data_IF_710971516166
#
_entry.id   IF_710971516166
#
_cell.length_a   1.000
_cell.length_b   1.000
_cell.length_c   1.000
_cell.angle_alpha   90.00
_cell.angle_beta   90.00
_cell.angle_gamma   90.00
#
_symmetry.space_group_name_H-M   'P 1'
#
loop_
_entity.id
_entity.type
_entity.pdbx_description
1 polymer ?
#
# COMPACT_ATOMS: atom_id res chain seq x y z
N UNK A 1 -3.56 18.05 -7.72
CA UNK A 1 -3.03 16.69 -8.39
C UNK A 1 -2.09 17.48 -10.06
N UNK A 2 -2.47 19.21 -10.25
CA UNK A 2 -2.05 19.63 -11.36
C UNK A 2 -2.35 19.45 -12.53
N UNK A 3 -3.55 19.03 -12.41
CA UNK A 3 -4.60 18.88 -13.64
C UNK A 3 -5.51 19.79 -13.80
N UNK A 4 -5.74 20.19 -15.41
CA UNK A 4 -6.54 21.72 -15.14
C UNK A 4 -8.63 21.08 -15.14
N UNK A 5 -8.31 21.35 -14.14
CA UNK A 5 -10.25 21.98 -13.65
C UNK A 5 -11.10 22.64 -14.16
N UNK A 6 -12.38 22.64 -14.49
CA UNK A 6 -13.52 23.41 -15.00
C UNK A 6 -13.73 24.16 -13.14
N UNK A 7 -14.93 25.29 -13.80
CA UNK A 7 -16.12 26.00 -12.28
C UNK A 7 -15.90 25.06 -11.22
N UNK A 8 -16.16 23.71 -11.59
CA UNK A 8 -17.21 23.18 -10.77
C UNK A 8 -15.83 22.04 -10.21
N UNK A 9 -14.73 21.78 -10.16
CA UNK A 9 -13.61 21.21 -9.82
C UNK A 9 -13.35 19.88 -10.75
N UNK A 10 -13.82 19.75 -11.47
CA UNK A 10 -14.61 18.27 -12.26
C UNK A 10 -12.88 18.08 -13.08
N UNK A 11 -12.02 17.14 -13.71
CA UNK A 11 -10.98 17.35 -14.53
C UNK A 11 -11.24 17.57 -16.24
N UNK A 12 -10.66 18.43 -16.66
CA UNK A 12 -11.23 18.96 -18.07
C UNK A 12 -10.50 18.04 -19.23
N UNK A 13 -11.23 17.22 -19.98
CA UNK A 13 -10.72 16.08 -20.50
C UNK A 13 -11.34 16.53 -22.33
N UNK A 14 -10.80 16.39 -23.40
CA UNK A 14 -10.41 16.38 -24.79
C UNK A 14 -11.73 15.36 -25.11
N UNK A 15 -11.89 15.57 -26.45
CA UNK A 15 -13.14 14.42 -26.85
C UNK A 15 -12.54 13.04 -27.17
N UNK A 16 -11.31 12.91 -26.43
CA UNK A 16 -10.29 11.45 -26.82
C UNK A 16 -10.51 11.13 -25.63
N UNK A 17 -10.68 11.94 -24.47
CA UNK A 17 -11.06 11.62 -22.86
C UNK A 17 -9.88 11.38 -22.51
N UNK A 18 -8.92 12.70 -22.95
CA UNK A 18 -7.15 12.36 -22.41
C UNK A 18 -7.38 14.02 -21.69
N UNK A 19 -6.95 14.20 -20.30
CA UNK A 19 -6.43 15.29 -19.89
C UNK A 19 -6.38 16.26 -20.90
N UNK A 20 -6.59 17.72 -20.59
CA UNK A 20 -5.88 18.49 -21.19
C UNK A 20 -4.68 19.18 -21.14
N UNK A 21 -4.54 18.59 -19.45
CA UNK A 21 -3.12 19.05 -19.12
C UNK A 21 -1.70 18.21 -19.58
N UNK A 22 -2.34 16.27 -19.43
CA UNK A 22 -1.32 15.46 -19.80
C UNK A 22 -2.10 14.28 -20.86
N UNK A 23 -1.36 14.58 -21.92
CA UNK A 23 -2.13 13.19 -22.76
C UNK A 23 -1.67 11.56 -21.99
N UNK A 24 -1.45 11.08 -21.66
CA UNK A 24 -1.08 10.47 -20.81
C UNK A 24 -2.21 9.84 -19.75
N UNK A 25 -3.36 10.86 -19.36
CA UNK A 25 -3.72 10.75 -18.44
C UNK A 25 -4.94 10.69 -19.28
N UNK A 26 -6.26 9.52 -18.59
CA UNK A 26 -7.61 9.87 -19.58
C UNK A 26 -8.79 9.60 -18.13
N UNK A 27 -9.37 11.08 -18.14
CA UNK A 27 -10.68 10.77 -17.55
C UNK A 27 -11.84 10.36 -17.90
N UNK A 28 -13.07 10.13 -17.13
CA UNK A 28 -14.05 9.42 -17.78
C UNK A 28 -15.15 9.28 -16.21
N UNK A 29 -16.45 9.84 -16.85
CA UNK A 29 -17.59 9.40 -15.99
C UNK A 29 -17.35 10.97 -14.90
N UNK A 30 -18.35 10.83 -13.87
CA UNK A 30 -18.79 11.97 -12.89
C UNK A 30 -17.35 12.84 -13.08
N UNK A 31 -16.43 12.44 -12.52
CA UNK A 31 -15.05 13.04 -12.11
C UNK A 31 -14.94 14.13 -13.17
N UNK A 32 -14.93 14.22 -14.72
CA UNK A 32 -14.75 14.55 -16.13
C UNK A 32 -15.25 15.31 -16.23
N UNK A 33 -15.04 16.40 -17.29
CA UNK A 33 -15.78 17.64 -17.99
C UNK A 33 -15.30 17.10 -19.53
N UNK A 34 -16.06 17.16 -20.36
CA UNK A 34 -15.16 17.43 -21.93
C UNK A 34 -15.67 18.76 -22.07
N UNK A 35 -14.47 19.63 -22.49
CA UNK A 35 -14.51 20.60 -23.34
C UNK A 35 -15.33 21.23 -24.46
N UNK A 36 -15.41 20.63 -24.68
CA UNK A 36 -16.06 20.17 -26.75
C UNK A 36 -18.02 19.92 -26.03
N UNK A 37 -18.29 19.23 -25.28
CA UNK A 37 -19.31 18.70 -25.10
C UNK A 37 -19.68 18.87 -23.65
N UNK A 38 -19.65 19.70 -23.04
CA UNK A 38 -20.19 19.66 -21.57
C UNK A 38 -21.55 18.70 -21.30
N UNK A 39 -21.53 17.80 -20.42
CA UNK A 39 -22.50 17.26 -20.15
C UNK A 39 -23.26 17.10 -18.23
N UNK A 40 -24.57 17.00 -17.90
CA UNK A 40 -24.53 17.11 -16.43
C UNK A 40 -24.21 15.89 -16.31
N UNK A 41 -24.08 15.88 -14.93
CA UNK A 41 -23.21 14.60 -14.02
C UNK A 41 -23.98 13.83 -14.05
N UNK A 42 -24.36 12.64 -14.87
CA UNK A 42 -25.37 11.14 -14.72
C UNK A 42 -24.81 9.85 -15.34
N UNK A 43 -25.39 8.84 -14.87
CA UNK A 43 -24.61 8.09 -14.13
C UNK A 43 -24.68 7.19 -16.29
N UNK A 44 -25.53 7.72 -17.40
CA UNK A 44 -25.74 7.01 -18.47
C UNK A 44 -24.60 7.50 -18.89
N UNK A 45 -24.10 9.30 -18.86
CA UNK A 45 -22.90 9.43 -19.86
C UNK A 45 -21.30 8.73 -18.98
N UNK A 46 -21.70 8.70 -17.61
CA UNK A 46 -20.58 8.10 -17.56
C UNK A 46 -20.21 6.03 -17.94
N UNK A 47 -21.74 5.38 -17.95
CA UNK A 47 -21.46 4.32 -18.56
C UNK A 47 -20.85 4.31 -20.06
N UNK A 48 -21.48 5.38 -20.80
CA UNK A 48 -21.06 5.37 -22.00
C UNK A 48 -19.97 5.68 -22.22
N UNK A 49 -19.43 5.93 -21.83
CA UNK A 49 -18.02 6.74 -21.88
C UNK A 49 -16.65 5.61 -21.56
N UNK A 50 -16.96 4.18 -20.89
CA UNK A 50 -16.62 3.65 -20.96
C UNK A 50 -16.26 3.04 -21.74
N UNK A 51 -16.83 2.20 -23.18
CA UNK A 51 -16.08 1.59 -24.31
C UNK A 51 -15.37 2.64 -25.33
N UNK A 52 -15.14 3.84 -24.97
CA UNK A 52 -14.55 4.74 -25.78
C UNK A 52 -13.33 4.79 -25.42
N UNK A 53 -13.33 5.04 -23.64
CA UNK A 53 -12.31 5.47 -22.98
C UNK A 53 -11.52 4.30 -23.10
N UNK A 54 -11.81 2.38 -22.66
CA UNK A 54 -11.18 1.45 -23.00
C UNK A 54 -10.60 1.17 -24.22
N UNK A 55 -11.17 2.16 -25.33
CA UNK A 55 -10.31 1.89 -26.54
C UNK A 55 -8.99 3.02 -26.95
N UNK A 56 -9.49 4.04 -26.28
CA UNK A 56 -8.68 4.85 -26.38
C UNK A 56 -7.54 4.77 -25.39
N UNK A 57 -7.59 4.14 -24.62
CA UNK A 57 -6.32 3.57 -23.73
C UNK A 57 -5.19 2.19 -24.56
N UNK A 58 -6.22 1.98 -25.22
CA UNK A 58 -5.78 0.67 -26.02
C UNK A 58 -5.15 1.17 -27.55
N UNK A 59 -5.45 2.05 -27.52
CA UNK A 59 -4.63 2.60 -28.78
C UNK A 59 -3.74 3.44 -28.39
N UNK A 60 -3.73 4.55 -27.02
CA UNK A 60 -2.32 5.30 -26.59
C UNK A 60 -1.67 4.01 -26.40
N UNK A 61 -1.56 2.86 -25.89
CA UNK A 61 -0.55 1.65 -25.55
C UNK A 61 0.05 1.30 -26.97
N UNK A 62 -0.94 1.17 -28.24
CA UNK A 62 -0.31 1.14 -29.42
C UNK A 62 0.47 1.97 -30.25
N UNK A 63 0.12 3.19 -29.94
CA UNK A 63 0.76 4.40 -30.60
C UNK A 63 -0.13 4.58 -31.93
N UNK A 64 -1.52 4.13 -31.90
CA UNK A 64 -2.30 4.51 -32.78
C UNK A 64 -3.21 5.77 -32.84
N UNK A 65 -3.63 6.12 -33.47
CA UNK A 65 -4.76 7.63 -33.60
C UNK A 65 -5.62 7.04 -32.72
N UNK A 66 -6.07 7.61 -32.07
CA UNK A 66 -6.96 8.06 -31.03
C UNK A 66 -8.62 8.75 -31.84
N UNK A 67 -9.53 7.86 -31.15
CA UNK A 67 -11.12 7.91 -31.85
C UNK A 67 -11.70 9.06 -30.64
N UNK A 68 -12.38 9.74 -31.57
CA UNK A 68 -12.89 11.07 -30.97
C UNK A 68 -14.24 10.56 -30.21
N UNK A 69 -14.67 10.83 -28.50
CA UNK A 69 -16.42 10.42 -28.46
C UNK A 69 -17.11 11.27 -28.22
N UNK A 70 -18.26 11.72 -29.07
CA UNK A 70 -19.85 12.69 -29.22
C UNK A 70 -20.54 12.59 -28.22
N UNK A 71 -20.65 12.66 -27.12
CA UNK A 71 -21.52 12.31 -26.15
C UNK A 71 -23.33 12.87 -26.94
N UNK A 72 -24.11 12.03 -26.12
CA UNK A 72 -25.67 12.17 -26.72
C UNK A 72 -27.05 13.30 -26.49
N UNK A 73 -27.08 13.90 -27.11
CA UNK A 73 -27.96 15.38 -26.94
C UNK A 73 -29.03 14.90 -25.77
N UNK A 74 -29.67 14.10 -26.11
CA UNK A 74 -30.84 13.48 -25.14
C UNK A 74 -30.60 12.03 -24.51
N UNK A 75 -31.13 12.18 -23.27
CA UNK A 75 -31.47 10.86 -22.90
C UNK A 75 -32.68 10.23 -22.32
N UNK A 76 -32.97 9.33 -21.47
CA UNK A 76 -34.38 9.51 -20.80
C UNK A 76 -33.80 9.15 -19.28
N UNK A 77 -34.29 10.22 -18.98
CA UNK A 77 -34.13 9.55 -16.82
C UNK A 77 -35.78 8.87 -16.66
N UNK A 78 -35.16 7.97 -15.62
CA UNK A 78 -36.13 7.10 -14.74
C UNK A 78 -35.75 7.65 -13.79
N UNK A 79 -36.64 8.17 -13.02
CA UNK A 79 -36.56 8.23 -11.41
C UNK A 79 -37.48 7.85 -10.77
N UNK A 80 -37.26 7.00 -9.74
CA UNK A 80 -38.27 6.41 -8.81
C UNK A 80 -38.05 7.23 -7.42
N UNK A 81 -39.77 7.20 -7.21
CA UNK A 81 -40.43 8.36 -6.47
C UNK A 81 -40.35 7.21 -5.14
N UNK A 82 -40.50 6.24 -4.74
CA UNK A 82 -40.59 5.75 -3.95
C UNK A 82 -41.44 4.92 -4.71
N UNK A 83 -42.15 3.90 -3.17
CA UNK A 83 -43.89 2.88 -3.31
C UNK A 83 -43.75 2.66 -4.87
N UNK A 84 -42.69 1.98 -5.06
CA UNK A 84 -42.83 1.01 -6.36
C UNK A 84 -43.29 2.09 -7.80
N UNK A 85 -43.33 3.42 -7.81
CA UNK A 85 -43.34 4.07 -8.76
C UNK A 85 -42.66 5.55 -9.48
N UNK A 86 -42.36 5.23 -10.50
CA UNK A 86 -41.12 5.90 -11.27
C UNK A 86 -42.21 7.14 -12.59
N UNK A 87 -40.40 8.27 -13.21
CA UNK A 87 -41.18 9.21 -13.72
C UNK A 87 -40.19 9.22 -14.84
N UNK A 88 -40.39 8.57 -16.09
CA UNK A 88 -39.96 8.90 -17.32
C UNK A 88 -39.97 10.08 -17.55
N UNK A 89 -38.80 10.94 -17.96
CA UNK A 89 -38.57 11.92 -18.95
C UNK A 89 -37.53 11.92 -20.13
N UNK A 90 -37.60 12.43 -21.11
CA UNK A 90 -36.84 12.42 -22.14
C UNK A 90 -37.17 13.44 -23.06
N UNK A 91 -36.58 15.01 -22.82
CA UNK A 91 -36.26 16.16 -24.16
C UNK A 91 -37.73 16.64 -23.09
N UNK A 92 -38.78 16.79 -24.07
CA UNK A 92 -40.21 17.65 -23.79
C UNK A 92 -40.97 16.36 -23.43
N UNK A 93 -40.73 15.17 -23.37
CA UNK A 93 -41.99 14.29 -23.00
C UNK A 93 -41.27 13.72 -21.65
N UNK A 94 -42.50 13.42 -20.81
CA UNK A 94 -42.62 12.94 -19.60
C UNK A 94 -44.15 12.13 -19.21
N UNK A 95 -43.23 10.93 -18.63
CA UNK A 95 -44.78 10.50 -18.12
C UNK A 95 -44.23 9.53 -16.85
N UNK A 96 -45.35 9.21 -16.10
CA UNK A 96 -45.26 8.73 -14.66
C UNK A 96 -46.09 7.70 -14.26
N UNK A 97 -45.53 6.63 -13.32
CA UNK A 97 -46.42 5.36 -13.40
C UNK A 97 -45.43 4.64 -12.96
N UNK A 98 -46.73 3.26 -12.24
CA UNK A 98 -46.23 2.26 -11.69
C UNK A 98 -44.96 1.14 -12.66
N UNK A 99 -45.81 1.31 -13.43
CA UNK A 99 -45.11 0.27 -14.94
C UNK A 99 -44.04 0.71 -15.39
N UNK A 100 -43.90 2.15 -15.22
CA UNK A 100 -42.39 2.90 -15.10
C UNK A 100 -41.24 2.45 -14.26
N UNK A 101 -42.29 1.67 -12.83
CA UNK A 101 -41.11 1.48 -11.99
C UNK A 101 -40.81 0.17 -12.12
N UNK A 102 -42.02 -0.80 -12.93
CA UNK A 102 -41.32 -2.07 -13.27
C UNK A 102 -40.35 -1.80 -14.59
N UNK A 103 -40.42 -1.20 -15.44
CA UNK A 103 -39.42 -1.04 -16.52
C UNK A 103 -38.27 -0.44 -15.92
N UNK A 104 -38.07 0.01 -15.41
CA UNK A 104 -36.97 0.65 -14.42
C UNK A 104 -36.17 -0.48 -13.85
N UNK A 105 -36.75 -1.20 -13.14
CA UNK A 105 -36.56 -2.29 -11.86
C UNK A 105 -35.74 -3.51 -13.36
N UNK A 106 -36.77 -3.64 -14.05
CA UNK A 106 -36.19 -4.38 -15.17
C UNK A 106 -34.44 -4.08 -15.61
N UNK A 107 -34.63 -3.11 -16.07
CA UNK A 107 -33.42 -2.36 -16.45
C UNK A 107 -32.31 -2.36 -16.10
N UNK A 108 -32.65 -2.06 -14.44
CA UNK A 108 -31.40 -2.22 -13.85
C UNK A 108 -30.90 -3.26 -13.34
N UNK A 109 -32.05 -4.73 -13.29
CA UNK A 109 -31.73 -5.56 -12.50
C UNK A 109 -30.76 -6.26 -14.03
N UNK A 110 -31.35 -6.02 -15.36
CA UNK A 110 -30.16 -6.57 -16.58
C UNK A 110 -28.80 -5.96 -16.46
N UNK A 111 -28.58 -4.81 -16.08
CA UNK A 111 -27.67 -4.33 -15.91
C UNK A 111 -26.91 -5.08 -15.26
N UNK A 112 -27.19 -5.12 -13.93
CA UNK A 112 -26.50 -5.64 -12.72
C UNK A 112 -26.13 -6.98 -12.84
N UNK A 113 -27.20 -8.08 -13.56
CA UNK A 113 -26.62 -9.12 -14.07
C UNK A 113 -25.65 -9.29 -14.97
N UNK A 114 -25.15 -8.25 -15.61
CA UNK A 114 -24.03 -8.37 -16.02
C UNK A 114 -22.62 -8.59 -15.38
N UNK A 115 -22.95 -7.62 -14.38
CA UNK A 115 -21.76 -7.93 -13.05
C UNK A 115 -21.84 -9.37 -12.27
N UNK A 116 -22.77 -9.57 -11.93
CA UNK A 116 -23.21 -10.85 -10.76
C UNK A 116 -22.95 -11.85 -11.40
N UNK A 117 -23.63 -12.28 -12.28
CA UNK A 117 -23.47 -13.65 -13.55
C UNK A 117 -22.17 -13.60 -14.70
N UNK A 118 -21.01 -13.51 -14.23
CA UNK A 118 -19.81 -13.36 -14.97
C UNK A 118 -20.24 -14.95 -15.95
N UNK A 119 -19.77 -15.10 -17.23
CA UNK A 119 -19.73 -15.96 -18.16
C UNK A 119 -19.47 -17.33 -17.22
N UNK A 120 -19.11 -18.04 -17.80
CA UNK A 120 -18.61 -19.28 -16.76
C UNK A 120 -17.28 -19.49 -17.85
N UNK A 121 -16.16 -19.56 -17.10
CA UNK A 121 -14.84 -19.92 -18.19
C UNK A 121 -15.31 -20.99 -18.67
N UNK A 122 -16.04 -21.35 -19.93
CA UNK A 122 -15.73 -22.54 -20.14
C UNK A 122 -14.32 -22.36 -20.94
N UNK A 123 -13.40 -24.18 -20.28
CA UNK A 123 -12.16 -24.02 -20.74
C UNK A 123 -13.23 -24.73 -22.04
N UNK A 124 -12.65 -24.19 -23.48
CA UNK A 124 -12.72 -24.03 -24.62
C UNK A 124 -11.28 -24.45 -25.54
N UNK A 125 -11.38 -25.86 -25.45
CA UNK A 125 -9.64 -26.05 -26.11
C UNK A 125 -9.76 -25.71 -27.61
N UNK A 126 -10.72 -24.60 -28.03
CA UNK A 126 -10.58 -24.55 -29.75
C UNK A 126 -10.90 -22.75 -29.56
N UNK A 127 -10.81 -22.17 -28.73
CA UNK A 127 -11.46 -20.51 -28.34
C UNK A 127 -9.89 -19.72 -28.19
N UNK A 128 -9.35 -19.39 -29.62
CA UNK A 128 -8.03 -18.39 -29.51
C UNK A 128 -8.71 -17.23 -28.80
N UNK A 129 -8.23 -16.87 -27.61
CA UNK A 129 -8.81 -15.87 -26.81
C UNK A 129 -8.63 -14.26 -27.58
N UNK A 130 -9.79 -14.06 -27.89
CA UNK A 130 -10.32 -12.42 -28.80
C UNK A 130 -9.83 -11.27 -27.62
N UNK A 131 -8.71 -10.68 -28.08
CA UNK A 131 -8.36 -9.26 -27.04
C UNK A 131 -7.64 -10.02 -25.91
N UNK A 132 -6.33 -10.55 -26.38
CA UNK A 132 -5.09 -10.72 -25.20
C UNK A 132 -4.18 -10.03 -25.68
N UNK A 133 -3.51 -8.92 -25.28
CA UNK A 133 -2.27 -8.45 -25.11
C UNK A 133 -1.53 -9.81 -25.26
N UNK A 134 -1.21 -10.49 -26.44
CA UNK A 134 -0.74 -12.10 -26.25
C UNK A 134 0.27 -12.28 -25.52
N UNK A 135 0.44 -12.92 -24.27
CA UNK A 135 1.11 -13.67 -23.67
C UNK A 135 2.04 -14.48 -24.58
N UNK A 136 3.50 -13.94 -24.99
CA UNK A 136 4.69 -14.88 -25.77
C UNK A 136 4.09 -16.32 -25.09
N UNK A 137 4.12 -17.23 -26.11
CA UNK A 137 4.03 -18.57 -25.26
C UNK A 137 4.86 -19.13 -24.89
N UNK A 138 6.22 -18.92 -24.74
CA UNK A 138 6.72 -18.54 -23.28
C UNK A 138 6.54 -18.23 -22.07
N UNK A 139 5.75 -17.11 -21.78
CA UNK A 139 5.20 -16.90 -20.53
C UNK A 139 4.19 -17.05 -20.24
N UNK A 140 2.79 -17.79 -21.38
CA UNK A 140 2.04 -18.77 -21.09
C UNK A 140 2.59 -19.82 -20.54
N UNK A 141 3.45 -20.66 -20.51
CA UNK A 141 3.77 -22.00 -20.83
C UNK A 141 4.61 -21.64 -18.99
N UNK A 142 5.31 -20.21 -18.60
CA UNK A 142 5.94 -20.20 -17.63
C UNK A 142 4.92 -20.19 -16.87
N UNK A 143 3.73 -19.34 -16.81
CA UNK A 143 2.44 -19.08 -15.91
C UNK A 143 1.68 -20.51 -15.53
N UNK A 144 1.69 -21.32 -16.17
CA UNK A 144 1.08 -22.44 -16.22
C UNK A 144 2.06 -23.24 -15.58
N UNK A 145 3.24 -23.36 -15.81
CA UNK A 145 4.55 -23.89 -15.02
C UNK A 145 4.63 -23.98 -13.71
N UNK A 146 4.47 -22.31 -13.28
CA UNK A 146 4.18 -21.77 -11.83
C UNK A 146 2.78 -22.05 -10.87
N UNK A 147 2.22 -22.41 -11.44
CA UNK A 147 0.54 -22.92 -11.22
C UNK A 147 0.90 -24.41 -10.68
N UNK A 148 1.24 -25.27 -11.65
CA UNK A 148 1.61 -26.33 -11.40
C UNK A 148 2.17 -27.08 -10.48
N UNK A 149 3.44 -26.26 -10.22
CA UNK A 149 3.99 -26.66 -9.28
C UNK A 149 4.54 -26.01 -7.79
N UNK A 150 2.82 -26.24 -6.96
CA UNK A 150 2.75 -25.61 -6.03
C UNK A 150 3.39 -26.50 -4.81
N UNK A 151 4.80 -26.56 -4.43
CA UNK A 151 6.00 -26.55 -3.63
C UNK A 151 5.58 -26.18 -2.13
N UNK A 152 4.60 -26.19 -1.03
CA UNK A 152 4.65 -25.40 0.10
C UNK A 152 5.92 -25.75 1.35
N UNK A 153 6.66 -26.18 1.04
CA UNK A 153 7.76 -26.02 1.50
C UNK A 153 9.49 -25.59 1.27
N UNK A 154 10.18 -25.97 1.15
CA UNK A 154 11.78 -25.70 0.75
C UNK A 154 11.85 -25.46 -0.98
N UNK A 155 10.67 -25.83 -1.84
CA UNK A 155 10.84 -25.16 -2.86
C UNK A 155 9.68 -24.37 -3.42
N UNK A 156 9.59 -23.55 -2.23
CA UNK A 156 8.39 -22.22 -2.73
C UNK A 156 9.04 -21.15 -2.79
N UNK A 157 10.43 -21.42 -2.67
CA UNK A 157 11.45 -19.79 -3.18
C UNK A 157 11.22 -19.39 -4.67
N UNK A 158 11.57 -18.39 -4.65
CA UNK A 158 11.53 -17.50 -5.38
C UNK A 158 12.44 -17.55 -6.52
N UNK A 159 12.52 -18.10 -7.82
CA UNK A 159 13.78 -18.55 -8.79
C UNK A 159 15.23 -17.90 -8.30
N UNK A 160 15.87 -18.92 -8.62
CA UNK A 160 17.39 -18.03 -8.24
C UNK A 160 17.78 -16.64 -8.91
N UNK A 161 17.17 -17.23 -10.54
CA UNK A 161 17.47 -15.92 -11.41
C UNK A 161 16.62 -14.99 -11.34
N UNK A 162 15.51 -14.83 -10.99
CA UNK A 162 14.87 -13.82 -11.01
C UNK A 162 14.89 -13.10 -9.09
N UNK A 163 15.03 -13.59 -8.18
CA UNK A 163 15.91 -13.02 -6.99
C UNK A 163 17.53 -12.86 -7.38
N UNK A 164 18.31 -13.05 -8.36
CA UNK A 164 19.51 -13.04 -8.39
C UNK A 164 19.55 -10.99 -9.23
N UNK A 165 18.32 -10.90 -9.89
CA UNK A 165 18.60 -9.61 -10.98
C UNK A 165 17.58 -8.55 -9.86
N UNK A 166 16.69 -9.16 -9.19
CA UNK A 166 16.38 -8.19 -8.14
C UNK A 166 17.01 -7.77 -7.02
N UNK A 167 17.81 -8.50 -6.36
CA UNK A 167 19.27 -8.56 -5.45
C UNK A 167 20.18 -7.22 -6.11
N UNK A 168 20.49 -7.60 -7.48
CA UNK A 168 21.51 -6.44 -8.69
C UNK A 168 20.77 -5.17 -8.69
N UNK A 169 19.48 -5.10 -8.75
CA UNK A 169 18.90 -3.78 -8.76
C UNK A 169 18.92 -2.81 -7.91
N UNK A 170 19.17 -3.67 -6.53
CA UNK A 170 19.20 -3.06 -4.69
C UNK A 170 20.66 -2.12 -4.79
N UNK A 171 20.97 -1.18 -4.08
CA UNK A 171 22.09 -0.78 -3.45
C UNK A 171 22.17 -0.43 -2.07
N UNK A 172 21.93 -1.36 -1.53
CA UNK A 172 22.05 -1.23 0.05
C UNK A 172 23.54 -0.70 0.88
N UNK A 173 23.15 -0.02 2.03
CA UNK A 173 24.76 0.76 2.66
C UNK A 173 25.79 -0.84 2.70
N UNK A 174 26.84 -0.41 2.66
CA UNK A 174 28.04 -0.75 2.72
C UNK A 174 28.65 -0.49 4.09
N UNK A 175 29.03 -1.75 4.96
CA UNK A 175 29.76 -1.06 6.43
C UNK A 175 31.08 -2.30 6.49
N UNK A 176 32.00 -1.42 7.41
CA UNK A 176 33.38 -2.04 7.76
C UNK A 176 33.44 -3.56 8.69
N UNK A 177 32.21 -3.40 8.85
CA UNK A 177 32.32 -4.80 10.40
C UNK A 177 30.80 -5.76 9.75
N UNK A 178 30.36 -5.56 8.57
CA UNK A 178 30.09 -6.76 7.83
C UNK A 178 30.92 -7.61 7.09
N UNK A 179 31.72 -8.52 7.21
CA UNK A 179 32.55 -9.71 6.96
C UNK A 179 32.57 -10.44 5.80
N UNK A 180 30.80 -11.19 5.75
CA UNK A 180 29.94 -11.78 5.13
C UNK A 180 28.57 -11.05 4.79
N UNK A 181 28.32 -10.63 3.51
CA UNK A 181 27.20 -10.13 2.86
C UNK A 181 26.72 -10.50 1.83
N UNK A 182 25.68 -9.42 1.11
CA UNK A 182 25.29 -9.15 -0.45
C UNK A 182 26.10 -9.61 -1.46
N UNK A 183 27.41 -9.04 -0.94
CA UNK A 183 28.20 -8.63 -2.44
C UNK A 183 28.73 -10.07 -3.03
N UNK A 184 29.30 -10.96 -1.98
CA UNK A 184 29.77 -12.29 -1.62
C UNK A 184 29.30 -13.23 -0.71
N UNK A 185 27.89 -13.62 -1.55
CA UNK A 185 26.69 -14.24 -0.80
C UNK A 185 27.40 -15.35 0.04
N UNK A 186 27.23 -16.02 0.87
CA UNK A 186 27.58 -17.28 1.49
C UNK A 186 26.55 -17.98 2.36
N UNK A 187 26.32 -19.43 2.74
CA UNK A 187 25.00 -19.88 3.44
C UNK A 187 24.62 -19.09 4.60
N UNK A 188 25.36 -18.16 5.02
CA UNK A 188 25.01 -16.87 6.16
C UNK A 188 25.64 -15.98 6.03
N UNK A 189 25.56 -14.57 6.76
CA UNK A 189 25.95 -13.33 6.74
C UNK A 189 27.23 -13.88 7.78
N UNK A 190 28.20 -12.83 8.34
CA UNK A 190 28.82 -12.69 9.08
C UNK A 190 29.24 -11.50 9.41
N UNK A 191 28.96 -10.82 10.75
CA UNK A 191 28.95 -9.35 11.22
C UNK A 191 29.67 -9.32 12.52
N UNK A 192 30.85 -8.15 12.66
CA UNK A 192 31.74 -7.88 14.16
C UNK A 192 30.74 -7.43 14.73
N UNK A 193 31.12 -7.78 16.10
CA UNK A 193 30.35 -7.06 17.34
C UNK A 193 31.55 -6.38 17.65
N UNK A 194 32.26 -5.03 17.85
CA UNK A 194 33.20 -4.13 18.11
C UNK A 194 33.26 -4.52 19.32
N UNK A 195 34.48 -4.43 20.23
CA UNK A 195 34.49 -4.09 21.80
C UNK A 195 34.05 -3.27 22.58
N UNK A 196 33.47 -3.49 23.55
CA UNK A 196 32.41 -2.98 24.08
C UNK A 196 30.98 -2.41 23.66
N UNK A 197 30.62 -2.67 23.00
CA UNK A 197 29.33 -3.07 22.54
C UNK A 197 29.00 -4.60 22.76
N UNK A 198 27.38 -4.47 22.69
CA UNK A 198 26.43 -5.28 22.92
C UNK A 198 25.53 -5.59 21.47
N UNK A 199 24.85 -6.49 21.17
CA UNK A 199 24.28 -6.84 20.34
C UNK A 199 22.76 -6.77 20.45
N UNK A 200 21.62 -5.86 20.36
CA UNK A 200 20.27 -5.78 20.21
C UNK A 200 19.69 -6.55 18.93
N UNK A 201 18.82 -8.10 19.28
CA UNK A 201 17.60 -8.26 18.44
C UNK A 201 16.86 -8.24 18.15
N UNK A 202 16.08 -7.64 17.06
CA UNK A 202 14.89 -8.03 16.58
C UNK A 202 14.64 -8.52 15.72
N UNK A 203 13.15 -8.98 15.65
CA UNK A 203 12.18 -9.59 14.48
C UNK A 203 11.01 -9.22 14.18
N UNK A 204 10.77 -8.45 13.21
CA UNK A 204 8.83 -8.27 13.23
C UNK A 204 9.03 -8.71 11.97
N UNK A 205 7.31 -9.39 11.68
CA UNK A 205 7.35 -9.60 9.91
C UNK A 205 5.35 -9.46 9.94
N UNK A 206 4.81 -8.99 8.91
CA UNK A 206 3.54 -8.36 8.27
C UNK A 206 3.26 -8.74 7.01
N UNK A 207 2.44 -9.30 6.80
CA UNK A 207 1.38 -9.06 5.17
C UNK A 207 0.86 -7.42 5.00
N UNK A 208 1.18 -7.29 3.84
CA UNK A 208 0.99 -5.80 2.95
C UNK A 208 -0.40 -5.80 3.73
N UNK A 209 -0.25 -4.49 3.68
CA UNK A 209 -2.03 -3.58 4.26
C UNK A 209 -2.61 -2.69 2.95
N UNK A 210 -1.64 -2.59 2.02
CA UNK A 210 -1.31 -1.51 1.30
C UNK A 210 -1.15 -2.29 -0.07
N UNK A 211 -1.82 -1.23 -1.13
CA UNK A 211 -1.59 -1.89 -2.54
C UNK A 211 0.09 -1.51 -3.19
N UNK A 212 0.66 -0.65 -2.63
CA UNK A 212 1.70 -0.09 -3.47
C UNK A 212 2.67 -0.87 -2.70
N UNK A 213 3.86 -1.57 -3.30
CA UNK A 213 4.70 -2.60 -2.70
C UNK A 213 6.14 -1.84 -2.05
N UNK A 214 6.68 -0.24 -2.95
CA UNK A 214 7.65 0.54 -2.43
C UNK A 214 7.12 1.38 -1.16
N UNK A 215 5.86 1.48 -0.82
CA UNK A 215 5.56 1.96 0.33
C UNK A 215 5.46 1.40 1.39
N UNK A 216 4.68 0.24 1.02
CA UNK A 216 4.89 -1.44 1.88
C UNK A 216 6.35 -1.40 2.53
N UNK A 217 7.50 -1.01 1.37
CA UNK A 217 8.85 -2.04 1.51
C UNK A 217 9.56 -0.94 2.82
N UNK A 218 8.90 0.44 2.36
CA UNK A 218 9.26 1.59 3.47
C UNK A 218 8.69 1.38 5.12
N UNK A 219 7.73 1.23 5.22
CA UNK A 219 6.82 0.98 6.28
C UNK A 219 7.34 -0.40 6.84
N UNK A 220 7.75 -1.45 6.34
CA UNK A 220 7.86 -2.57 6.96
C UNK A 220 9.63 -2.73 7.54
N UNK A 221 10.37 -1.82 6.70
CA UNK A 221 12.17 -1.72 7.10
C UNK A 221 11.77 -0.70 8.36
N UNK A 222 11.29 0.25 8.86
CA UNK A 222 10.78 1.49 9.64
C UNK A 222 9.89 0.67 10.65
N UNK A 223 9.36 0.34 10.81
CA UNK A 223 8.35 -0.76 12.10
C UNK A 223 10.16 -1.39 12.49
N UNK A 224 10.39 -2.67 11.74
CA UNK A 224 11.33 -3.20 12.16
C UNK A 224 12.67 -2.75 12.78
N UNK A 225 13.23 -1.56 12.54
CA UNK A 225 13.76 -0.79 13.25
C UNK A 225 13.40 -0.08 14.60
N UNK A 226 12.13 0.24 14.86
CA UNK A 226 11.82 0.78 15.98
C UNK A 226 12.07 0.24 17.38
N UNK A 227 12.27 -1.03 17.38
CA UNK A 227 12.79 -1.77 18.45
C UNK A 227 13.98 -1.76 18.68
N UNK A 228 14.90 -1.29 17.60
CA UNK A 228 16.23 -1.31 17.88
C UNK A 228 16.44 0.63 18.31
N UNK A 229 15.94 1.30 17.71
CA UNK A 229 15.80 2.78 17.89
C UNK A 229 15.33 2.82 19.83
N UNK A 230 14.42 2.18 20.26
CA UNK A 230 13.31 2.04 21.72
C UNK A 230 14.64 1.55 22.20
N UNK A 231 15.45 0.30 21.55
CA UNK A 231 16.56 0.04 22.96
C UNK A 231 17.83 0.88 22.83
N UNK A 232 17.71 2.10 22.14
CA UNK A 232 18.69 3.17 22.56
C UNK A 232 19.67 2.37 21.68
N UNK A 233 19.54 1.47 20.71
CA UNK A 233 20.96 1.15 20.08
C UNK A 233 20.87 1.47 18.92
N UNK A 234 22.29 1.42 17.68
CA UNK A 234 22.39 1.70 16.57
C UNK A 234 21.73 1.15 15.73
N UNK A 235 21.49 0.85 14.59
CA UNK A 235 21.36 -0.27 13.41
C UNK A 235 22.50 -0.50 13.02
N UNK A 236 22.73 -1.71 12.80
CA UNK A 236 23.81 -2.60 11.96
C UNK A 236 23.39 -3.18 11.01
N UNK A 237 22.99 -4.01 10.93
CA UNK A 237 22.24 -5.18 9.88
C UNK A 237 20.93 -5.85 9.95
N UNK A 238 20.59 -6.13 8.87
CA UNK A 238 19.28 -6.65 8.59
C UNK A 238 19.40 -8.15 7.80
N UNK A 239 18.19 -8.91 7.94
CA UNK A 239 18.16 -9.89 6.68
C UNK A 239 16.48 -9.87 7.15
N UNK A 240 16.14 -9.62 5.49
CA UNK A 240 15.19 -9.96 5.12
C UNK A 240 14.06 -11.10 5.02
N UNK A 241 13.41 -11.32 5.60
CA UNK A 241 12.27 -12.16 5.01
C UNK A 241 11.10 -11.83 4.45
N UNK A 242 11.07 -12.28 3.32
CA UNK A 242 9.81 -11.94 1.87
C UNK A 242 8.81 -13.29 1.65
N UNK A 243 7.55 -12.69 1.23
CA UNK A 243 6.74 -13.19 0.65
C UNK A 243 6.21 -12.91 -0.12
N UNK A 244 5.86 -12.99 -1.68
CA UNK A 244 5.85 -12.95 -2.92
C UNK A 244 4.40 -13.38 -3.53
N UNK A 245 3.10 -13.06 -4.16
CA UNK A 245 2.43 -13.59 -4.30
C UNK A 245 2.88 -14.42 -5.43
N UNK A 246 2.38 -15.47 -6.07
CA UNK A 246 2.60 -16.15 -7.23
C UNK A 246 2.26 -15.40 -8.65
N UNK A 247 3.30 -15.35 -9.60
CA UNK A 247 2.62 -14.56 -10.77
C UNK A 247 3.53 -15.04 -12.01
N UNK A 248 3.63 -14.33 -12.72
CA UNK A 248 4.62 -13.90 -14.13
C UNK A 248 5.62 -13.75 -13.37
N UNK A 249 6.80 -14.46 -13.68
CA UNK A 249 8.17 -14.18 -13.09
C UNK A 249 8.83 -12.84 -13.52
N UNK A 250 8.19 -12.08 -14.08
CA UNK A 250 8.53 -10.59 -14.44
C UNK A 250 7.89 -9.62 -13.28
N UNK A 251 6.83 -9.93 -13.35
CA UNK A 251 5.68 -9.48 -12.09
C UNK A 251 6.01 -9.65 -10.65
N UNK A 252 6.76 -11.11 -10.53
CA UNK A 252 7.32 -11.49 -9.17
C UNK A 252 8.52 -10.57 -8.96
N UNK A 253 9.40 -10.58 -10.12
CA UNK A 253 10.47 -9.70 -9.86
C UNK A 253 10.39 -7.98 -9.61
N UNK A 254 9.49 -7.45 -10.73
CA UNK A 254 9.19 -6.08 -10.47
C UNK A 254 8.66 -5.88 -8.98
N UNK A 255 7.43 -6.95 -8.49
CA UNK A 255 7.02 -6.68 -7.14
C UNK A 255 8.31 -6.35 -5.98
N UNK A 256 8.92 -7.48 -6.18
CA UNK A 256 10.05 -7.76 -5.46
C UNK A 256 11.25 -6.68 -5.29
N UNK A 257 11.75 -5.88 -6.38
CA UNK A 257 12.78 -4.87 -6.67
C UNK A 257 11.70 -3.72 -6.04
N UNK A 258 10.35 -3.41 -6.54
CA UNK A 258 9.78 -2.10 -5.74
C UNK A 258 9.56 -2.05 -4.22
N UNK A 259 9.24 -3.35 -3.39
CA UNK A 259 9.28 -3.47 -2.04
C UNK A 259 10.98 -3.57 -1.40
N UNK A 260 11.39 -4.18 -1.92
CA UNK A 260 12.93 -4.36 -1.31
C UNK A 260 13.46 -2.87 -1.73
N UNK A 261 13.00 -2.02 -2.76
CA UNK A 261 13.66 -0.70 -2.87
C UNK A 261 13.31 0.12 -2.03
N UNK A 262 12.05 -0.08 -1.56
CA UNK A 262 11.49 0.77 -0.70
C UNK A 262 12.11 0.41 0.99
N UNK A 263 12.41 -0.49 1.09
CA UNK A 263 12.89 -1.07 2.63
C UNK A 263 14.25 -0.39 2.58
N UNK A 264 15.02 -0.73 1.91
CA UNK A 264 16.75 -0.28 1.22
C UNK A 264 17.01 0.86 1.55
N UNK A 265 15.66 2.03 1.00
CA UNK A 265 16.31 3.52 1.26
C UNK A 265 15.93 3.59 3.21
N UNK A 266 15.17 2.98 3.90
CA UNK A 266 14.58 3.10 5.06
C UNK A 266 16.24 2.60 5.50
N UNK A 267 16.65 1.19 5.51
CA UNK A 267 17.69 0.77 5.90
C UNK A 267 19.34 1.57 5.72
N UNK A 268 19.48 2.23 4.48
CA UNK A 268 20.22 3.35 4.16
C UNK A 268 20.36 4.46 5.14
N UNK A 269 19.41 4.63 5.27
CA UNK A 269 19.04 6.06 6.18
C UNK A 269 19.70 5.61 7.77
N UNK A 270 19.37 4.71 7.72
CA UNK A 270 19.34 4.49 9.43
C UNK A 270 21.29 3.66 9.29
N UNK A 271 21.52 3.69 7.98
CA UNK A 271 23.20 2.46 8.45
C UNK A 271 22.78 1.59 8.41
N UNK A 272 22.03 0.77 8.31
CA UNK A 272 21.41 -0.74 8.14
C UNK A 272 21.93 -1.46 7.43
N UNK A 273 23.20 -2.17 7.10
CA UNK A 273 23.45 -3.21 5.85
C UNK A 273 22.27 -4.37 5.89
N UNK A 274 21.35 -4.59 4.68
CA UNK A 274 21.18 -5.52 4.18
C UNK A 274 21.88 -6.50 4.12
N UNK A 275 22.39 -8.09 4.73
CA UNK A 275 23.59 -8.83 4.63
C UNK A 275 22.81 -9.96 3.94
N UNK A 276 21.92 -10.53 4.31
CA UNK A 276 20.96 -11.68 3.71
C UNK A 276 19.40 -11.61 3.67
N UNK A 277 19.10 -12.78 3.51
CA UNK A 277 17.45 -13.31 3.81
C UNK A 277 16.74 -14.17 2.98
N UNK A 278 15.44 -14.15 3.47
CA UNK A 278 14.68 -15.31 2.50
C UNK A 278 13.56 -15.02 1.66
N UNK A 279 13.05 -15.46 0.40
CA UNK A 279 11.97 -15.06 -0.22
C UNK A 279 11.32 -15.84 -0.55
N UNK A 280 10.31 -16.30 -0.35
CA UNK A 280 9.15 -17.03 -0.81
C UNK A 280 8.11 -16.65 -1.76
N UNK A 281 7.57 -17.45 -2.19
CA UNK A 281 5.88 -17.09 -3.03
C UNK A 281 5.15 -17.98 -1.47
N UNK A 282 3.72 -16.89 -1.96
CA UNK A 282 2.76 -17.39 -1.02
C UNK A 282 1.55 -16.31 -1.52
N UNK A 283 0.38 -16.57 -0.79
CA UNK A 283 -0.85 -16.00 -1.28
C UNK A 283 -1.00 -14.91 -1.52
N UNK A 284 -0.09 -14.04 -0.44
CA UNK A 284 -0.21 -12.39 0.02
C UNK A 284 1.50 -11.96 0.34
N UNK A 285 1.44 -10.48 -0.25
CA UNK A 285 2.96 -9.92 -0.25
C UNK A 285 2.51 -9.75 1.35
N UNK A 286 4.05 -9.86 1.96
CA UNK A 286 4.67 -9.80 2.99
C UNK A 286 5.95 -9.42 3.25
N UNK A 287 6.55 -8.93 4.36
CA UNK A 287 7.51 -8.51 4.45
C UNK A 287 7.93 -8.10 5.77
N UNK A 288 9.50 -8.55 6.41
CA UNK A 288 9.79 -7.99 7.69
C UNK A 288 11.58 -8.37 7.57
N UNK A 289 12.06 -7.98 8.88
CA UNK A 289 13.80 -8.29 9.05
C UNK A 289 13.63 -8.58 10.29
N UNK A 290 14.56 -9.55 10.72
CA UNK A 290 15.14 -9.58 11.84
C UNK A 290 16.60 -8.49 11.64
N UNK A 291 16.33 -7.69 12.72
CA UNK A 291 17.42 -6.81 12.68
C UNK A 291 18.63 -6.93 13.78
N UNK A 292 19.88 -6.49 13.62
CA UNK A 292 20.87 -6.38 14.44
C UNK A 292 20.94 -4.69 14.97
N UNK A 293 21.61 -4.62 16.01
CA UNK A 293 21.71 -3.57 16.45
C UNK A 293 22.91 -3.24 17.54
N UNK A 294 23.51 -2.46 17.58
CA UNK A 294 24.50 -2.00 18.37
C UNK A 294 24.32 -1.01 19.92
N UNK A 295 24.50 -1.69 21.18
CA UNK A 295 24.38 -0.30 22.24
C UNK A 295 25.62 -0.82 22.85
N UNK A 296 25.85 0.27 23.59
CA UNK A 296 26.83 -0.07 25.11
C UNK A 296 27.03 -0.85 25.60
N UNK A 297 27.67 -1.95 26.55
CA UNK A 297 27.88 -2.72 26.76
C UNK A 297 27.31 -2.72 28.29
N UNK A 298 27.57 -1.72 28.83
CA UNK A 298 27.31 -0.93 30.09
C UNK A 298 25.22 -1.16 30.53
N UNK A 299 24.55 -1.92 31.42
CA UNK A 299 23.41 -2.27 31.42
C UNK A 299 23.31 -0.59 31.98
N UNK A 300 23.43 0.24 32.49
CA UNK A 300 23.05 1.67 32.50
C UNK A 300 22.62 2.57 31.27
N UNK A 301 23.00 2.30 30.43
CA UNK A 301 23.58 2.92 28.79
C UNK A 301 22.54 2.48 28.03
N UNK A 302 22.10 1.56 28.47
CA UNK A 302 20.71 0.92 27.41
C UNK A 302 19.24 1.23 28.25
N UNK A 303 18.47 1.81 27.06
CA UNK A 303 17.03 2.20 27.11
C UNK A 303 16.01 1.00 27.56
N UNK A 304 15.35 0.90 28.52
CA UNK A 304 14.50 0.15 28.36
C UNK A 304 13.13 0.54 28.65
N UNK A 305 11.92 -0.22 28.64
CA UNK A 305 10.63 -0.39 29.20
C UNK A 305 10.54 -0.09 30.34
N UNK A 306 10.83 -0.18 31.65
CA UNK A 306 11.22 0.01 33.01
C UNK A 306 12.24 0.94 33.12
N UNK A 307 11.90 2.00 34.27
CA UNK A 307 12.94 3.01 34.92
C UNK A 307 12.07 4.50 35.02
N UNK A 308 10.50 4.31 34.34
CA UNK A 308 10.23 5.65 34.65
C UNK A 308 9.90 5.99 36.29
N UNK A 309 9.63 7.33 36.90
CA UNK A 309 9.95 7.93 38.08
C UNK A 309 8.79 8.80 38.03
N UNK A 310 8.11 8.91 39.41
CA UNK A 310 7.48 10.21 39.34
C UNK A 310 7.79 11.53 39.43
N UNK A 311 7.06 11.96 38.45
CA UNK A 311 7.04 13.46 38.03
C UNK A 311 8.16 13.49 36.71
N UNK A 312 8.15 11.93 35.99
CA UNK A 312 8.67 11.85 34.46
C UNK A 312 7.23 12.86 33.33
N UNK A 313 7.80 13.30 32.54
CA UNK A 313 6.79 13.85 31.40
C UNK A 313 6.93 12.35 30.26
N UNK A 314 5.78 12.15 30.31
CA UNK A 314 5.49 11.13 28.58
C UNK A 314 5.80 11.99 27.07
N UNK A 315 5.89 11.44 26.66
CA UNK A 315 6.10 12.12 25.38
C UNK A 315 5.88 11.12 24.17
N UNK A 316 4.85 11.52 23.42
CA UNK A 316 4.70 10.91 22.01
C UNK A 316 5.54 11.60 20.83
N UNK A 317 6.27 10.75 19.97
CA UNK A 317 7.38 11.34 19.01
C UNK A 317 6.38 11.56 17.48
N UNK A 318 5.41 10.48 17.61
CA UNK A 318 4.17 11.21 16.60
C UNK A 318 3.08 11.01 17.03
N UNK A 319 1.63 11.76 15.85
CA UNK A 319 0.28 11.07 16.25
C UNK A 319 0.32 9.58 16.28
N UNK A 320 -0.88 9.45 17.08
CA UNK A 320 -1.21 7.94 17.00
C UNK A 320 -2.98 8.18 16.40
N UNK A 321 -3.40 7.17 16.15
CA UNK A 321 -4.65 6.82 14.76
C UNK A 321 -4.49 5.66 13.94
N UNK A 322 -3.45 5.48 13.39
CA UNK A 322 -2.82 4.80 12.57
C UNK A 322 -3.66 3.36 12.43
N UNK A 323 -4.06 2.25 13.43
CA UNK A 323 -4.72 1.58 13.68
C UNK A 323 -6.27 1.86 13.16
N UNK A 324 -6.55 3.03 13.54
CA UNK A 324 -8.25 3.34 13.19
C UNK A 324 -8.26 3.35 12.09
N UNK A 325 -7.46 4.46 11.57
CA UNK A 325 -7.48 4.59 10.30
C UNK A 325 -7.53 3.90 9.35
N UNK A 326 -7.02 2.96 9.78
CA UNK A 326 -6.61 1.68 8.21
C UNK A 326 -7.55 0.55 9.18
N UNK A 327 -8.58 0.56 9.79
CA UNK A 327 -9.94 -0.02 10.07
C UNK A 327 -10.92 0.27 9.55
N UNK A 328 -10.94 1.78 9.31
CA UNK A 328 -11.93 2.44 8.64
C UNK A 328 -11.70 2.22 7.14
N UNK A 329 -10.72 2.33 6.46
CA UNK A 329 -9.86 2.03 5.58
C UNK A 329 -10.75 0.79 4.98
N UNK A 330 -10.04 -0.28 5.35
CA UNK A 330 -11.30 -1.29 5.22
C UNK A 330 -12.29 -1.65 4.75
N UNK A 331 -13.08 -0.53 5.97
CA UNK A 331 -14.64 -0.45 5.76
C UNK A 331 -15.38 0.54 4.82
N UNK A 332 -13.70 1.06 4.12
CA UNK A 332 -14.06 2.34 2.90
C UNK A 332 -15.40 3.23 3.52
N UNK A 333 -14.77 3.43 4.88
CA UNK A 333 -14.98 4.75 5.77
C UNK A 333 -14.36 6.13 6.01
N UNK A 334 -12.92 5.97 5.46
CA UNK A 334 -11.53 6.56 5.32
C UNK A 334 -11.28 7.46 4.46
N UNK A 335 -11.35 8.64 4.87
CA UNK A 335 -11.11 9.47 3.06
C UNK A 335 -9.70 9.33 3.05
N UNK A 336 -9.16 9.30 1.31
CA UNK A 336 -7.78 9.37 1.21
C UNK A 336 -6.57 10.05 1.88
N UNK A 337 -7.00 11.16 1.88
CA UNK A 337 -6.06 12.34 2.98
C UNK A 337 -5.62 11.79 3.89
N UNK A 338 -6.35 11.07 5.17
CA UNK A 338 -6.25 10.80 6.38
C UNK A 338 -5.10 9.30 5.81
N UNK A 339 -5.65 8.12 4.99
CA UNK A 339 -4.45 7.50 5.22
C UNK A 339 -2.92 7.83 4.49
N UNK A 340 -3.55 9.10 3.68
CA UNK A 340 -2.18 9.69 3.07
C UNK A 340 -1.30 10.02 4.52
N UNK A 341 -2.01 10.74 4.99
CA UNK A 341 -1.36 11.45 6.17
C UNK A 341 -0.52 9.99 7.26
N UNK A 342 -1.03 9.10 7.23
CA UNK A 342 -0.72 8.09 8.75
C UNK A 342 0.35 7.36 7.28
N UNK A 343 0.26 7.12 6.28
CA UNK A 343 0.99 6.52 5.81
C UNK A 343 2.61 7.04 5.62
N UNK A 344 2.56 8.61 5.59
CA UNK A 344 3.78 9.60 5.94
C UNK A 344 4.77 9.68 7.62
N UNK A 345 3.36 9.11 8.04
CA UNK A 345 3.53 9.29 9.50
C UNK A 345 4.67 7.97 9.67
N UNK A 346 4.25 6.48 9.11
CA UNK A 346 4.63 5.46 9.14
C UNK A 346 5.94 5.43 8.74
N UNK A 347 5.97 6.23 7.22
CA UNK A 347 7.43 6.26 6.70
C UNK A 347 8.64 7.42 7.73
N UNK A 348 7.90 7.98 8.48
CA UNK A 348 8.79 8.61 9.06
C UNK A 348 9.89 7.81 10.30
N UNK A 349 11.37 7.99 10.17
CA UNK A 349 12.20 7.30 11.43
C UNK A 349 11.70 7.93 12.48
N UNK A 350 11.65 7.38 13.89
CA UNK A 350 12.24 7.51 15.55
C UNK A 350 13.68 7.63 15.45
N UNK A 351 14.30 7.35 14.54
CA UNK A 351 15.64 7.63 15.20
C UNK A 351 16.39 8.92 15.30
N UNK A 352 15.76 9.46 14.71
CA UNK A 352 16.45 11.02 15.83
C UNK A 352 15.80 11.27 17.05
N UNK A 353 15.03 10.98 17.14
CA UNK A 353 13.92 11.14 18.28
C UNK A 353 14.65 9.93 19.59
N UNK A 354 15.08 9.02 18.80
CA UNK A 354 16.00 7.79 19.80
C UNK A 354 17.10 8.07 19.98
N UNK A 355 17.81 9.26 19.25
CA UNK A 355 18.99 9.61 19.54
C UNK A 355 18.92 11.03 20.91
N UNK A 356 18.36 11.54 20.04
CA UNK A 356 17.67 12.80 21.57
C UNK A 356 17.48 11.92 22.52
N UNK A 357 16.69 11.17 23.45
CA UNK A 357 16.28 10.59 24.23
C UNK A 357 17.41 9.82 25.47
N UNK A 358 18.39 9.28 23.96
CA UNK A 358 19.59 8.85 24.76
C UNK A 358 20.31 9.63 24.96
N UNK A 359 20.74 11.18 24.21
CA UNK A 359 21.36 12.48 24.61
C UNK A 359 21.16 12.61 25.84
N UNK A 360 19.50 13.03 26.27
CA UNK A 360 19.10 13.52 27.07
C UNK A 360 18.63 12.52 28.84
N UNK A 361 18.89 11.15 28.57
CA UNK A 361 19.10 10.09 29.01
C UNK A 361 17.51 10.13 29.79
N UNK A 362 16.70 9.81 29.06
CA UNK A 362 15.37 9.68 28.95
C UNK A 362 14.92 8.20 30.14
N UNK A 363 14.44 8.18 30.97
CA UNK A 363 14.24 7.45 32.25
C UNK A 363 13.66 6.19 31.43
N UNK A 364 12.99 5.98 30.23
CA UNK A 364 12.31 4.65 30.32
C UNK A 364 12.15 5.12 28.43
N UNK A 365 11.83 3.59 27.77
CA UNK A 365 11.66 4.11 26.32
C UNK A 365 10.73 2.98 25.33
N UNK A 366 9.66 2.65 25.15
CA UNK A 366 9.24 1.66 24.08
C UNK A 366 8.59 2.78 22.45
N UNK A 367 9.21 1.25 21.73
CA UNK A 367 8.33 1.98 20.58
C UNK A 367 6.57 1.84 20.98
N UNK A 368 5.79 2.39 19.60
CA UNK A 368 4.24 2.08 19.93
C UNK A 368 3.86 1.31 18.76
N UNK A 369 3.37 0.00 18.86
CA UNK A 369 3.03 -0.78 17.77
C UNK A 369 1.24 -1.12 17.68
N UNK A 370 1.38 -2.45 17.93
CA UNK A 370 -0.14 -3.11 17.64
C UNK A 370 -0.68 -3.03 19.23
N UNK A 371 0.03 -3.19 19.81
CA UNK A 371 -0.74 -2.97 21.42
C UNK A 371 -1.84 -1.37 21.97
N UNK A 372 -1.33 -0.58 20.82
CA UNK A 372 -1.83 0.93 20.87
C UNK A 372 -0.89 1.45 22.04
N UNK A 373 -1.67 3.00 22.30
CA UNK A 373 -0.69 3.73 23.40
C UNK A 373 -1.12 3.09 25.27
N UNK A 374 -2.08 2.74 25.24
CA UNK A 374 -2.41 2.15 27.01
C UNK A 374 -1.98 0.90 27.25
N UNK A 375 -1.57 -0.16 26.12
CA UNK A 375 -0.71 -1.70 25.95
C UNK A 375 0.32 -0.71 26.24
N UNK A 376 1.06 -0.15 25.40
CA UNK A 376 2.85 -0.03 25.97
C UNK A 376 3.16 0.55 27.00
N UNK A 377 1.80 1.86 26.92
CA UNK A 377 2.05 2.38 28.82
C UNK A 377 2.39 1.66 29.72
N UNK A 378 1.44 0.26 29.50
CA UNK A 378 0.90 -0.30 30.89
C UNK A 378 2.66 -1.27 30.58
N UNK A 379 3.00 -1.65 29.77
CA UNK A 379 4.56 -2.33 29.35
C UNK A 379 5.30 -1.60 30.14
N UNK A 380 5.37 -0.54 30.16
CA UNK A 380 6.39 0.87 30.65
C UNK A 380 6.00 1.01 32.57
N UNK A 381 5.01 1.34 32.53
CA UNK A 381 4.18 1.35 34.05
C UNK A 381 4.68 0.58 35.10
N UNK A 382 4.40 -1.12 34.70
CA UNK A 382 4.33 -2.14 35.20
C UNK A 382 5.76 -2.57 35.81
N UNK A 383 6.58 -2.69 35.47
CA UNK A 383 8.31 -2.65 35.66
C UNK A 383 9.14 -1.46 36.53
N UNK A 384 8.14 -0.22 36.25
CA UNK A 384 8.38 0.47 36.81
C UNK A 384 8.23 0.69 38.25
N UNK A 385 6.99 0.19 38.74
CA UNK A 385 6.17 0.06 39.33
C UNK A 385 5.30 2.04 39.51
N UNK A 386 4.81 2.52 38.65
CA UNK A 386 4.17 3.82 38.71
C UNK A 386 3.33 4.15 38.02
N UNK A 387 2.16 4.81 38.20
CA UNK A 387 1.03 5.02 37.79
C UNK A 387 1.30 6.55 37.04
N UNK A 388 0.60 6.31 35.37
CA UNK A 388 0.52 7.49 34.76
C UNK A 388 -0.41 7.81 34.39
N UNK A 389 -0.70 9.12 34.51
CA UNK A 389 -1.77 10.24 33.96
C UNK A 389 -1.78 10.68 32.94
N UNK A 390 -3.02 10.04 31.75
CA UNK A 390 -2.85 10.83 30.57
C UNK A 390 -3.83 11.95 30.13
N UNK A 391 -3.55 13.27 29.72
CA UNK A 391 -4.66 13.88 29.37
C UNK A 391 -4.59 13.81 27.60
N UNK A 392 -6.22 13.18 27.78
CA UNK A 392 -7.17 12.88 26.07
C UNK A 392 -6.47 13.88 25.44
N UNK A 393 -6.91 15.32 25.87
CA UNK A 393 -6.95 16.33 25.12
C UNK A 393 -5.67 16.92 24.78
N UNK A 394 -4.60 16.33 25.15
CA UNK A 394 -3.44 16.78 24.79
C UNK A 394 -2.44 15.53 23.99
N UNK A 395 -3.17 14.66 23.97
CA UNK A 395 -2.60 13.46 22.63
C UNK A 395 -2.85 13.75 21.30
N UNK A 396 -1.77 14.10 20.62
CA UNK A 396 -1.36 14.53 18.89
C UNK A 396 -1.89 13.05 18.55
N UNK A 397 -3.52 13.31 17.85
CA UNK A 397 -4.01 12.63 16.75
C UNK A 397 -3.98 12.67 15.42
N UNK A 398 -4.37 11.83 14.96
CA UNK A 398 -3.79 11.47 13.28
C UNK A 398 -5.06 12.46 12.76
N UNK A 399 -5.64 13.38 11.90
CA UNK A 399 -6.78 13.26 11.25
C UNK A 399 -7.82 12.44 10.86
N UNK A 400 -9.10 12.61 11.02
CA UNK A 400 -9.97 11.79 11.46
C UNK A 400 -10.07 10.51 11.57
N UNK A 401 -8.68 10.18 12.79
CA UNK A 401 -8.66 8.66 13.56
C UNK A 401 -9.74 8.89 14.95
N UNK A 402 -10.52 9.98 15.07
CA UNK A 402 -11.51 10.21 16.16
C UNK A 402 -12.58 10.33 15.68
N UNK A 403 -13.12 9.87 14.74
CA UNK A 403 -14.09 10.37 13.68
C UNK A 403 -14.57 8.76 13.06
N UNK A 404 -14.06 8.14 12.80
CA UNK A 404 -13.85 6.50 12.83
C UNK A 404 -13.65 5.41 13.69
#
# INVERSE_FOLDING_TARGET
TGLSLDVDGFIEVTDTLQTVTDPNIFAAGDVATMINHPREKAGVFAVRQGPPLARNLRLSLEDKPLRPYHPQRHWLALISTGDQYAVASRSKFSAAGAWLWRWKDHIDRRFMAKFNNLPAMEADANSQPRSSIPLAGEEAQQAISAIAMRCGGCGAKVGASTLSRALGALRPAERDDVVIGLHAPDDAAIVRVPSGKAMVHSVDFFRSFIDDPYIFGQIAANHSLGDIFAMGAEAQSATAVATVPQGLESKVEDTLVQMMSGAIDILNDAKCALVGGHTGEGQELALGFAINGLVDDRPDQIMRKGGMRAGDVLILTKPIGTGTLFAAHARLEAKGRWIDDALQSMRHSNRLAAECFRRFEASACTDLTGFGLLGHLVEMTRPSEVDATIYLSALPILDGAERT
#
